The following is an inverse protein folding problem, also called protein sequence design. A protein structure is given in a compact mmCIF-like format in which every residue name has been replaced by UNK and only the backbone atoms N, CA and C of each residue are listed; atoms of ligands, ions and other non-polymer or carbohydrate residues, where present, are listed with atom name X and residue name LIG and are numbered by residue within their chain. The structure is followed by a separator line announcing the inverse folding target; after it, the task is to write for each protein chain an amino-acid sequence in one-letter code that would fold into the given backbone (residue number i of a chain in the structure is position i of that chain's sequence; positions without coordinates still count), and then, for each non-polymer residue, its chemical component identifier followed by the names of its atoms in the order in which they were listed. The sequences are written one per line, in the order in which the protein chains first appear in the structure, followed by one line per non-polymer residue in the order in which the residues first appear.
data_IF_992732323798
#
_entry.id   IF_992732323798
#
_cell.length_a   1.000
_cell.length_b   1.000
_cell.length_c   1.000
_cell.angle_alpha   90.00
_cell.angle_beta   90.00
_cell.angle_gamma   90.00
#
_symmetry.space_group_name_H-M   'P 1'
#
loop_
_entity.id
_entity.type
_entity.pdbx_description
1 polymer ?
#
# COMPACT_ATOMS: atom_id res chain seq x y z
N UNK A 1 10.59 -23.64 -21.51
CA UNK A 1 11.25 -24.70 -21.04
C UNK A 1 10.09 -25.84 -20.43
N UNK A 2 10.43 -26.82 -19.84
CA UNK A 2 9.95 -27.77 -18.78
C UNK A 2 9.68 -27.37 -17.29
N UNK A 3 10.52 -26.87 -16.85
CA UNK A 3 10.93 -26.27 -15.36
C UNK A 3 9.86 -25.00 -15.14
N UNK A 4 9.46 -23.96 -16.25
CA UNK A 4 8.69 -23.51 -16.53
C UNK A 4 7.29 -23.49 -16.84
N UNK A 5 7.29 -24.85 -17.12
CA UNK A 5 5.90 -24.66 -17.55
C UNK A 5 4.95 -25.72 -16.17
N UNK A 6 5.97 -26.52 -15.87
CA UNK A 6 5.69 -26.87 -14.87
C UNK A 6 5.17 -25.85 -13.33
N UNK A 7 5.94 -25.10 -13.16
CA UNK A 7 6.16 -23.71 -12.34
C UNK A 7 4.20 -23.34 -12.91
N UNK A 8 3.84 -23.09 -14.16
CA UNK A 8 2.47 -22.39 -14.62
C UNK A 8 1.78 -23.09 -14.05
N UNK A 9 1.63 -24.27 -14.05
CA UNK A 9 0.73 -25.43 -13.23
C UNK A 9 0.54 -25.30 -12.18
N UNK A 10 1.75 -25.20 -11.46
CA UNK A 10 2.02 -25.34 -10.04
C UNK A 10 1.51 -23.78 -9.22
N UNK A 11 1.20 -22.49 -9.87
CA UNK A 11 0.75 -21.75 -9.62
C UNK A 11 -0.58 -20.80 -9.70
N UNK A 12 -1.14 -21.67 -10.93
CA UNK A 12 -2.42 -21.89 -11.55
C UNK A 12 -2.81 -23.09 -11.93
N UNK A 13 -2.91 -24.15 -11.96
CA UNK A 13 -3.68 -25.48 -11.85
C UNK A 13 -3.59 -26.11 -10.16
N UNK A 14 -2.99 -26.11 -9.85
CA UNK A 14 -2.86 -26.56 -8.30
C UNK A 14 -3.46 -25.70 -7.30
N UNK A 15 -3.87 -25.92 -5.88
CA UNK A 15 -3.75 -25.63 -4.63
C UNK A 15 -3.01 -26.20 -3.56
N UNK A 16 -2.96 -25.67 -2.42
CA UNK A 16 -2.11 -26.21 -0.97
C UNK A 16 -2.37 -27.51 -0.77
N UNK A 17 -4.25 -27.59 -1.17
CA UNK A 17 -4.64 -29.31 -0.47
C UNK A 17 -4.80 -29.84 -1.68
N UNK A 18 -4.08 -29.61 -2.75
CA UNK A 18 -3.80 -30.36 -4.05
C UNK A 18 -2.15 -31.05 -4.24
N UNK A 19 -1.99 -30.39 -3.21
CA UNK A 19 0.24 -30.59 -3.77
C UNK A 19 0.37 -31.80 -3.36
N UNK A 20 1.08 -32.46 -3.88
CA UNK A 20 1.96 -33.57 -3.47
C UNK A 20 3.62 -33.32 -3.27
N UNK A 21 4.34 -34.21 -2.77
CA UNK A 21 5.54 -33.76 -2.67
C UNK A 21 6.20 -34.40 -4.11
N UNK A 22 7.64 -33.74 -4.57
CA UNK A 22 8.20 -34.86 -5.72
C UNK A 22 8.71 -35.78 -5.78
N UNK A 23 8.90 -36.17 -4.33
CA UNK A 23 9.18 -37.62 -3.86
C UNK A 23 8.09 -38.76 -3.08
N UNK A 24 7.10 -38.15 -2.79
CA UNK A 24 6.02 -38.35 -2.61
C UNK A 24 5.32 -39.59 -4.41
N UNK A 25 3.97 -40.00 -3.63
CA UNK A 25 3.41 -40.98 -4.63
C UNK A 25 1.93 -39.95 -4.72
N UNK A 26 1.46 -39.93 -5.79
CA UNK A 26 0.41 -38.72 -5.91
C UNK A 26 -1.02 -39.55 -5.71
N UNK A 27 -1.87 -39.14 -5.21
CA UNK A 27 -2.93 -39.28 -4.76
C UNK A 27 -3.28 -40.20 -5.56
N UNK A 28 -4.33 -40.99 -4.99
CA UNK A 28 -5.45 -42.03 -5.55
C UNK A 28 -6.06 -41.59 -6.73
N UNK A 29 -6.74 -40.65 -6.02
CA UNK A 29 -7.63 -39.81 -6.28
C UNK A 29 -7.50 -38.49 -6.13
N UNK A 30 -7.35 -37.67 -7.71
CA UNK A 30 -7.54 -36.55 -7.51
C UNK A 30 -8.56 -35.45 -8.30
N UNK A 31 -8.96 -34.33 -8.06
CA UNK A 31 -9.96 -33.54 -8.63
C UNK A 31 -9.17 -33.08 -9.97
N UNK A 32 -8.11 -33.40 -10.26
CA UNK A 32 -7.34 -33.10 -11.28
C UNK A 32 -7.39 -33.99 -12.30
N UNK A 33 -7.77 -35.15 -11.88
CA UNK A 33 -7.82 -36.13 -13.28
C UNK A 33 -8.88 -35.73 -13.75
N UNK A 34 -8.32 -36.38 -15.42
CA UNK A 34 -9.01 -36.40 -16.32
C UNK A 34 -10.47 -37.55 -16.10
N UNK A 35 -11.90 -37.32 -16.21
CA UNK A 35 -12.97 -38.11 -15.72
C UNK A 35 -12.87 -38.59 -17.09
N UNK A 36 -12.28 -38.86 -18.13
CA UNK A 36 -12.44 -39.91 -19.47
C UNK A 36 -11.46 -41.19 -18.99
N UNK A 37 -10.33 -40.70 -18.15
CA UNK A 37 -9.73 -41.54 -18.04
C UNK A 37 -9.34 -42.39 -16.29
N UNK A 38 -9.94 -43.54 -16.41
CA UNK A 38 -9.66 -44.28 -15.30
C UNK A 38 -8.29 -45.41 -15.33
N UNK A 39 -7.36 -44.72 -14.37
CA UNK A 39 -6.12 -45.11 -14.23
C UNK A 39 -5.65 -44.25 -13.17
N UNK A 40 -5.32 -45.13 -11.88
CA UNK A 40 -4.21 -44.55 -10.50
C UNK A 40 -2.87 -44.03 -11.58
N UNK A 41 -2.58 -42.87 -11.15
CA UNK A 41 -0.91 -42.86 -11.93
C UNK A 41 0.49 -43.74 -11.14
N UNK A 42 0.16 -44.85 -11.46
CA UNK A 42 0.68 -45.70 -11.21
C UNK A 42 1.59 -46.57 -12.21
N UNK A 43 3.25 -45.98 -11.95
CA UNK A 43 4.11 -46.67 -13.41
C UNK A 43 3.81 -47.94 -13.74
N UNK A 44 3.87 -47.62 -15.02
CA UNK A 44 2.97 -48.84 -16.00
C UNK A 44 4.04 -49.73 -16.34
N UNK A 45 5.56 -49.60 -16.11
CA UNK A 45 6.32 -50.68 -16.45
C UNK A 45 7.83 -50.26 -14.95
N UNK A 46 9.04 -51.25 -15.14
CA UNK A 46 10.17 -50.89 -14.55
C UNK A 46 10.95 -51.15 -15.41
N UNK A 47 11.90 -50.15 -15.71
CA UNK A 47 13.03 -50.77 -16.50
C UNK A 47 14.47 -51.49 -15.65
N UNK A 48 14.97 -52.30 -16.43
CA UNK A 48 16.40 -52.58 -15.73
C UNK A 48 17.23 -51.87 -15.97
N UNK A 49 17.46 -50.52 -16.09
CA UNK A 49 18.30 -49.42 -16.33
C UNK A 49 17.72 -47.87 -16.07
N UNK A 50 17.73 -47.24 -15.40
CA UNK A 50 17.05 -45.74 -15.27
C UNK A 50 18.41 -44.74 -15.26
N UNK A 51 17.94 -43.60 -15.71
CA UNK A 51 18.73 -42.13 -16.08
C UNK A 51 19.19 -42.30 -14.44
N UNK A 52 20.24 -41.59 -14.47
CA UNK A 52 20.84 -40.94 -12.50
C UNK A 52 19.76 -39.51 -11.92
N UNK A 53 19.22 -40.16 -11.44
CA UNK A 53 18.41 -38.84 -10.62
C UNK A 53 19.37 -38.06 -9.79
N UNK A 54 19.14 -36.69 -9.00
CA UNK A 54 19.52 -35.96 -8.28
C UNK A 54 19.20 -36.50 -7.01
N UNK A 55 20.31 -37.35 -6.13
CA UNK A 55 19.83 -37.80 -4.88
C UNK A 55 20.99 -37.74 -3.52
N UNK A 56 21.17 -37.41 -2.60
CA UNK A 56 21.49 -37.50 -1.27
C UNK A 56 20.61 -36.56 -0.33
N UNK A 57 21.22 -36.98 1.27
CA UNK A 57 20.13 -36.92 2.33
C UNK A 57 19.88 -35.67 2.48
N UNK A 58 20.54 -34.43 1.78
CA UNK A 58 20.84 -32.90 2.20
C UNK A 58 20.44 -31.89 1.09
N UNK A 59 19.62 -32.81 0.04
CA UNK A 59 19.06 -32.64 -0.68
C UNK A 59 17.55 -31.72 -0.50
N UNK A 60 17.82 -30.41 -1.21
CA UNK A 60 15.92 -29.43 -0.99
C UNK A 60 14.96 -30.37 -1.71
N UNK A 61 13.99 -30.63 -1.09
CA UNK A 61 12.39 -31.11 -1.64
C UNK A 61 11.50 -30.20 -1.26
N UNK A 62 10.97 -29.12 -2.11
CA UNK A 62 9.93 -28.40 -1.68
C UNK A 62 8.89 -29.17 -1.02
N UNK A 63 8.05 -28.40 -0.69
CA UNK A 63 7.34 -28.97 0.66
C UNK A 63 5.84 -28.37 0.55
N UNK A 64 5.59 -26.82 -0.38
CA UNK A 64 4.93 -26.64 -0.99
C UNK A 64 4.43 -26.23 -2.28
N UNK A 65 3.11 -25.91 -2.62
CA UNK A 65 3.57 -25.22 -4.68
C UNK A 65 4.20 -24.23 -4.90
N UNK A 66 4.42 -23.27 -4.21
CA UNK A 66 5.12 -21.70 -4.36
C UNK A 66 6.76 -22.06 -3.79
N UNK A 67 7.36 -23.34 -3.16
CA UNK A 67 8.54 -23.67 -2.65
C UNK A 67 8.73 -24.26 -3.96
N UNK A 68 7.65 -25.50 -4.83
CA UNK A 68 8.54 -25.68 -5.86
C UNK A 68 8.44 -24.75 -7.20
N UNK A 69 7.33 -24.14 -7.26
CA UNK A 69 7.28 -23.16 -8.57
C UNK A 69 8.21 -22.42 -8.27
N UNK A 70 8.92 -21.73 -7.64
CA UNK A 70 10.17 -20.71 -6.91
C UNK A 70 11.46 -21.72 -7.56
N UNK A 71 11.81 -22.39 -6.66
CA UNK A 71 12.40 -23.21 -6.90
C UNK A 71 13.09 -23.45 -8.60
N UNK A 72 11.99 -23.96 -9.30
CA UNK A 72 12.05 -24.38 -10.78
C UNK A 72 12.05 -22.91 -11.49
N UNK A 73 11.38 -21.49 -11.34
CA UNK A 73 11.57 -20.74 -11.99
C UNK A 73 13.24 -20.23 -11.55
N UNK A 74 13.27 -19.94 -10.85
CA UNK A 74 14.64 -19.49 -10.08
C UNK A 74 15.94 -20.65 -10.80
N UNK A 75 15.90 -21.85 -11.37
CA UNK A 75 16.46 -22.55 -11.93
C UNK A 75 16.19 -22.27 -13.06
N UNK A 76 14.89 -22.05 -14.21
CA UNK A 76 14.91 -21.26 -15.03
C UNK A 76 15.58 -20.08 -15.53
N UNK A 77 15.34 -18.98 -14.64
CA UNK A 77 16.28 -17.92 -14.64
C UNK A 77 17.55 -18.02 -14.60
N UNK A 78 18.15 -18.83 -14.36
CA UNK A 78 19.59 -19.20 -13.90
C UNK A 78 20.17 -19.53 -15.60
N UNK A 79 19.43 -20.43 -16.24
CA UNK A 79 19.34 -20.82 -17.51
C UNK A 79 18.93 -19.82 -18.55
N UNK A 80 18.31 -18.91 -18.53
CA UNK A 80 17.80 -18.08 -19.28
C UNK A 80 19.04 -16.77 -19.14
N UNK A 81 19.27 -16.58 -17.85
CA UNK A 81 20.79 -15.70 -18.04
C UNK A 81 21.97 -16.08 -18.64
N UNK A 82 21.92 -17.72 -18.78
CA UNK A 82 23.26 -18.36 -19.60
C UNK A 82 23.19 -18.04 -21.16
N UNK A 83 22.06 -17.53 -21.57
CA UNK A 83 21.84 -17.76 -22.99
C UNK A 83 21.33 -16.36 -23.60
N UNK A 84 21.24 -15.63 -22.43
CA UNK A 84 21.10 -13.96 -22.82
C UNK A 84 22.25 -13.37 -23.80
N UNK A 85 21.28 -12.89 -24.76
CA UNK A 85 22.11 -11.73 -25.58
C UNK A 85 21.75 -10.20 -25.16
N UNK A 86 22.72 -9.87 -24.63
CA UNK A 86 23.07 -8.07 -24.27
C UNK A 86 23.03 -7.09 -25.28
N UNK A 87 23.74 -7.98 -26.22
CA UNK A 87 24.60 -6.64 -27.01
C UNK A 87 23.85 -6.04 -27.67
N UNK A 88 24.01 -4.49 -27.52
CA UNK A 88 22.91 -3.68 -28.17
C UNK A 88 22.54 -2.76 -29.50
N UNK A 89 23.84 -4.14 -30.31
CA UNK A 89 24.30 -3.75 -31.91
C UNK A 89 22.58 -4.16 -32.64
N UNK A 90 22.67 -3.17 -33.44
CA UNK A 90 21.22 -3.65 -34.40
C UNK A 90 20.82 -5.24 -34.90
N UNK A 91 21.88 -5.39 -35.27
CA UNK A 91 22.11 -6.81 -35.59
C UNK A 91 21.54 -7.93 -34.98
N UNK A 92 21.48 -7.79 -33.25
CA UNK A 92 20.94 -8.90 -32.59
C UNK A 92 19.67 -8.11 -31.90
N UNK A 93 18.86 -7.49 -32.79
CA UNK A 93 17.91 -7.72 -32.08
C UNK A 93 16.62 -8.02 -32.05
N UNK A 94 16.50 -9.47 -32.79
CA UNK A 94 15.95 -10.48 -32.66
C UNK A 94 16.04 -11.60 -31.75
N UNK A 95 17.44 -11.48 -31.75
CA UNK A 95 18.12 -12.49 -30.58
C UNK A 95 17.59 -11.56 -29.03
N UNK A 96 17.51 -10.22 -28.82
CA UNK A 96 17.54 -9.96 -27.71
C UNK A 96 15.70 -10.17 -27.65
N UNK A 97 14.62 -9.67 -28.71
CA UNK A 97 13.47 -10.27 -28.55
C UNK A 97 13.19 -11.68 -28.05
N UNK A 98 14.19 -12.80 -28.23
CA UNK A 98 13.71 -14.08 -27.73
C UNK A 98 14.11 -14.18 -26.34
N UNK A 99 15.78 -13.73 -26.02
CA UNK A 99 16.36 -13.40 -24.55
C UNK A 99 14.93 -12.60 -23.83
N UNK A 100 14.64 -11.67 -24.48
CA UNK A 100 13.39 -11.23 -23.44
C UNK A 100 12.45 -11.78 -23.48
N UNK A 101 11.71 -12.19 -24.13
CA UNK A 101 10.27 -13.14 -24.17
C UNK A 101 10.12 -14.29 -22.85
N UNK A 102 11.79 -14.88 -23.69
CA UNK A 102 12.17 -16.09 -22.46
C UNK A 102 12.08 -15.98 -20.94
N UNK A 103 12.87 -14.88 -20.79
CA UNK A 103 12.93 -14.01 -19.37
C UNK A 103 12.11 -13.22 -18.46
N UNK A 104 10.76 -12.90 -19.58
CA UNK A 104 9.71 -12.22 -19.08
C UNK A 104 8.79 -12.69 -18.50
N UNK A 105 8.31 -13.84 -18.94
CA UNK A 105 7.25 -14.80 -18.67
C UNK A 105 8.13 -15.35 -17.33
N UNK A 106 9.14 -16.04 -17.22
CA UNK A 106 9.68 -16.21 -16.12
C UNK A 106 9.38 -15.39 -14.84
N UNK A 107 10.01 -13.98 -15.20
CA UNK A 107 9.54 -12.94 -13.96
C UNK A 107 8.24 -12.48 -14.08
N UNK A 108 7.26 -12.72 -14.62
CA UNK A 108 5.62 -12.37 -14.16
C UNK A 108 5.53 -13.43 -13.50
N UNK A 109 5.75 -14.91 -13.64
CA UNK A 109 5.58 -15.65 -12.81
C UNK A 109 6.34 -15.39 -11.55
N UNK A 110 7.31 -15.14 -11.43
CA UNK A 110 8.00 -14.83 -10.27
C UNK A 110 7.31 -13.54 -9.70
N UNK A 111 6.61 -12.87 -10.09
CA UNK A 111 5.84 -11.87 -9.79
C UNK A 111 4.46 -12.45 -8.97
N UNK A 112 3.90 -13.06 -9.64
CA UNK A 112 2.90 -14.13 -9.59
C UNK A 112 3.19 -14.44 -8.24
N UNK A 113 4.08 -15.30 -7.94
CA UNK A 113 4.70 -16.16 -7.09
C UNK A 113 5.01 -15.66 -5.73
N UNK A 114 6.21 -14.74 -5.77
CA UNK A 114 6.50 -13.90 -4.52
C UNK A 114 5.41 -12.64 -4.11
N UNK A 115 4.69 -11.91 -5.02
CA UNK A 115 3.14 -11.31 -4.62
C UNK A 115 2.27 -11.58 -3.81
N UNK A 116 1.99 -12.82 -4.05
CA UNK A 116 0.95 -13.56 -3.51
C UNK A 116 1.00 -14.15 -2.01
N UNK A 117 2.36 -14.02 -1.74
CA UNK A 117 3.00 -13.97 -0.47
C UNK A 117 3.63 -13.21 0.08
N UNK A 118 3.32 -11.62 0.10
CA UNK A 118 4.14 -10.81 0.05
C UNK A 118 5.33 -10.16 -0.10
N UNK A 119 5.72 -11.12 -0.53
CA UNK A 119 7.33 -10.99 -0.66
C UNK A 119 8.00 -9.61 -1.40
N UNK A 120 7.70 -8.52 -1.13
CA UNK A 120 7.93 -7.72 -2.47
C UNK A 120 9.58 -7.09 -2.20
N UNK A 121 10.46 -7.22 -1.11
CA UNK A 121 11.72 -7.16 -1.11
C UNK A 121 12.90 -7.58 -2.08
N UNK A 122 12.01 -9.22 -1.92
CA UNK A 122 13.07 -10.17 -2.98
C UNK A 122 12.59 -9.85 -3.86
N UNK A 123 11.29 -10.02 -4.36
CA UNK A 123 10.71 -9.84 -5.78
C UNK A 123 12.12 -8.51 -6.75
N UNK A 124 11.46 -7.14 -5.73
CA UNK A 124 12.21 -6.06 -6.45
C UNK A 124 13.78 -6.47 -6.43
N UNK A 125 14.83 -7.74 -6.23
CA UNK A 125 15.44 -7.83 -6.50
C UNK A 125 15.76 -8.71 -7.67
N UNK A 126 14.88 -9.74 -7.77
CA UNK A 126 14.34 -10.06 -8.66
C UNK A 126 14.50 -9.50 -10.28
N UNK A 127 13.29 -8.72 -9.96
CA UNK A 127 13.38 -7.96 -10.93
C UNK A 127 14.24 -6.49 -11.57
N UNK A 128 15.36 -6.48 -10.02
CA UNK A 128 16.10 -5.54 -10.53
C UNK A 128 17.41 -6.49 -11.47
N UNK A 129 17.42 -7.65 -10.83
CA UNK A 129 18.23 -8.70 -12.25
C UNK A 129 17.68 -8.50 -13.13
N UNK A 130 16.41 -8.65 -13.71
CA UNK A 130 15.53 -8.66 -14.84
C UNK A 130 16.19 -7.62 -15.76
N UNK A 131 16.09 -6.16 -15.50
CA UNK A 131 16.49 -5.56 -15.78
C UNK A 131 18.01 -4.90 -16.95
N UNK A 132 18.91 -6.01 -16.99
CA UNK A 132 19.79 -6.30 -18.14
C UNK A 132 18.85 -6.81 -19.17
N UNK A 133 17.44 -7.27 -19.44
CA UNK A 133 17.03 -7.69 -20.46
C UNK A 133 16.06 -6.29 -20.61
N UNK A 134 16.19 -5.50 -19.96
CA UNK A 134 15.39 -4.07 -20.37
C UNK A 134 15.77 -3.14 -21.13
N UNK A 135 15.12 -3.14 -22.88
CA UNK A 135 15.75 -2.41 -23.55
C UNK A 135 14.26 -1.16 -24.08
N UNK A 136 14.29 -0.18 -23.24
CA UNK A 136 12.80 0.66 -23.20
C UNK A 136 11.57 -0.49 -23.10
N UNK A 137 11.76 -1.38 -22.22
CA UNK A 137 10.54 -2.21 -22.56
C UNK A 137 9.32 -1.55 -21.29
N UNK A 138 8.54 -1.59 -21.94
CA UNK A 138 7.47 -0.17 -20.30
C UNK A 138 7.17 -1.72 -19.64
N UNK A 139 7.12 -2.84 -19.64
CA UNK A 139 6.17 -3.96 -18.69
C UNK A 139 7.30 -3.96 -17.65
N UNK A 140 8.78 -4.21 -18.05
CA UNK A 140 9.54 -4.43 -16.96
C UNK A 140 10.08 -3.46 -16.39
N UNK A 141 10.09 -2.30 -17.07
CA UNK A 141 9.80 -1.14 -15.78
C UNK A 141 9.01 -0.93 -14.54
N UNK A 142 7.89 -0.89 -15.29
CA UNK A 142 6.83 -0.96 -14.50
C UNK A 142 6.28 -1.82 -13.57
N UNK A 143 6.19 -3.12 -13.99
CA UNK A 143 6.58 -3.95 -12.44
C UNK A 143 7.42 -4.00 -11.49
N UNK A 144 8.92 -3.09 -12.03
CA UNK A 144 9.92 -2.93 -10.96
C UNK A 144 9.91 -1.70 -10.10
N UNK A 145 9.18 -0.91 -10.86
CA UNK A 145 8.84 0.22 -10.08
C UNK A 145 7.32 0.11 -9.19
N UNK A 146 6.61 -0.89 -9.00
CA UNK A 146 5.48 -1.49 -8.74
C UNK A 146 6.40 -2.15 -7.26
N UNK A 147 6.73 -3.43 -7.85
CA UNK A 147 7.50 -3.86 -6.72
C UNK A 147 8.18 -3.11 -5.67
N UNK A 148 9.60 -2.13 -5.96
CA UNK A 148 9.75 -1.49 -5.08
C UNK A 148 8.80 -0.87 -4.63
N UNK A 149 7.79 -0.06 -5.01
CA UNK A 149 6.93 0.76 -4.15
C UNK A 149 6.13 -0.29 -2.81
N UNK A 150 5.62 -1.43 -3.02
CA UNK A 150 5.09 -2.43 -2.51
C UNK A 150 6.29 -2.64 -1.72
N UNK A 151 7.89 -3.17 -1.88
CA UNK A 151 9.14 -3.19 -0.82
C UNK A 151 9.17 -2.03 0.18
N UNK A 152 8.35 -0.76 -0.50
CA UNK A 152 8.77 0.22 1.31
C UNK A 152 9.56 0.96 0.03
N UNK A 153 11.12 1.00 -0.56
CA UNK A 153 11.71 1.65 -1.29
C UNK A 153 11.52 2.62 -2.14
N UNK A 154 10.67 3.67 -1.69
CA UNK A 154 9.87 4.83 -2.29
C UNK A 154 10.99 5.51 -2.96
N UNK A 155 12.15 5.77 -2.57
CA UNK A 155 13.26 7.09 -3.74
C UNK A 155 13.44 6.25 -4.54
N UNK A 156 13.86 4.91 -4.30
CA UNK A 156 13.91 3.80 -5.76
C UNK A 156 12.62 3.79 -6.86
N UNK A 157 11.72 3.40 -6.45
CA UNK A 157 10.41 3.59 -7.00
C UNK A 157 10.30 5.42 -7.56
N UNK A 158 10.58 5.99 -6.84
CA UNK A 158 10.26 7.59 -7.76
C UNK A 158 11.15 7.74 -8.94
N UNK A 159 12.21 7.39 -8.91
CA UNK A 159 13.81 7.39 -10.19
C UNK A 159 12.97 6.43 -11.02
N UNK A 160 12.60 5.38 -10.96
CA UNK A 160 11.90 4.25 -11.67
C UNK A 160 11.00 4.48 -12.64
N UNK A 161 9.50 5.07 -11.76
CA UNK A 161 8.66 5.68 -12.24
C UNK A 161 8.45 6.73 -13.01
N UNK A 162 9.85 7.62 -12.74
CA UNK A 162 10.22 8.74 -13.89
C UNK A 162 10.88 8.07 -15.27
N UNK A 163 11.24 7.24 -15.10
CA UNK A 163 11.45 6.42 -16.69
C UNK A 163 10.51 6.11 -16.90
N UNK A 164 9.65 5.50 -16.42
CA UNK A 164 8.27 4.70 -16.57
C UNK A 164 7.44 6.22 -17.34
N UNK A 165 7.23 7.12 -16.89
CA UNK A 165 6.67 8.06 -17.75
C UNK A 165 7.20 8.67 -18.75
N UNK A 166 8.77 8.36 -19.15
CA UNK A 166 9.35 8.58 -20.12
C UNK A 166 8.79 8.02 -21.13
N UNK A 167 8.73 6.56 -20.84
CA UNK A 167 8.44 5.20 -21.50
C UNK A 167 7.12 5.35 -22.36
N UNK A 168 6.00 6.34 -21.52
CA UNK A 168 4.20 6.29 -21.54
C UNK A 168 3.78 7.45 -20.63
N UNK A 169 3.98 8.63 -21.77
CA UNK A 169 3.81 9.99 -21.13
C UNK A 169 2.02 9.69 -21.27
N UNK A 170 1.49 9.64 -21.90
CA UNK A 170 -0.27 8.73 -21.98
C UNK A 170 -0.62 8.43 -20.72
N UNK A 171 -0.07 7.75 -19.81
CA UNK A 171 -0.61 7.08 -18.95
C UNK A 171 -0.63 7.53 -17.11
N UNK A 172 -1.52 8.34 -16.79
CA UNK A 172 -1.63 9.32 -15.79
C UNK A 172 -1.50 8.85 -14.41
N UNK A 173 -1.92 7.33 -14.49
CA UNK A 173 -1.88 6.22 -13.33
C UNK A 173 -0.04 6.58 -12.57
N UNK A 174 0.94 6.74 -13.59
CA UNK A 174 2.14 6.46 -13.53
C UNK A 174 2.97 7.71 -12.75
N UNK A 175 2.48 9.03 -13.02
CA UNK A 175 3.34 10.29 -12.10
C UNK A 175 1.97 10.09 -11.38
N UNK A 176 0.68 10.06 -11.17
CA UNK A 176 -0.37 9.83 -9.84
C UNK A 176 0.23 9.28 -8.60
N UNK A 177 1.14 7.67 -8.97
CA UNK A 177 1.63 6.91 -8.22
C UNK A 177 3.24 7.69 -7.30
N UNK A 178 3.60 8.25 -8.80
CA UNK A 178 5.10 9.29 -7.86
C UNK A 178 4.43 10.29 -7.18
N UNK A 179 3.41 11.02 -7.40
CA UNK A 179 3.17 11.86 -6.69
C UNK A 179 2.27 11.35 -5.05
N UNK A 180 1.73 10.45 -4.82
CA UNK A 180 1.39 9.60 -3.92
C UNK A 180 2.65 9.39 -2.90
N UNK A 181 4.23 8.96 -4.31
CA UNK A 181 4.90 8.74 -2.98
C UNK A 181 6.00 9.63 -2.12
N UNK A 182 5.84 10.90 -3.11
CA UNK A 182 6.10 11.77 -3.00
C UNK A 182 5.60 13.16 -1.29
N UNK A 183 4.41 12.57 -1.43
CA UNK A 183 3.33 13.26 -0.74
C UNK A 183 3.63 12.28 0.88
N UNK A 184 3.95 11.22 1.06
CA UNK A 184 3.95 10.48 2.08
C UNK A 184 4.91 10.66 2.89
N UNK A 185 6.10 9.36 3.17
CA UNK A 185 7.33 9.20 3.66
C UNK A 185 8.04 9.84 3.38
N UNK A 186 8.72 10.35 2.45
CA UNK A 186 9.46 10.84 1.54
C UNK A 186 9.54 12.35 2.01
N UNK A 187 8.28 12.88 1.60
CA UNK A 187 8.20 14.62 1.99
C UNK A 187 9.06 15.20 0.86
N UNK A 188 8.65 15.10 -0.21
CA UNK A 188 9.35 15.20 -1.59
C UNK A 188 8.09 16.46 -2.70
N UNK A 189 7.65 17.54 -1.24
CA UNK A 189 6.62 18.12 -1.96
C UNK A 189 6.79 18.66 -3.07
N UNK A 190 7.79 19.24 -3.26
CA UNK A 190 8.44 19.90 -4.95
C UNK A 190 8.17 19.14 -6.24
N UNK A 191 8.35 17.45 -5.81
CA UNK A 191 8.26 16.92 -6.98
C UNK A 191 6.88 16.18 -6.87
N UNK A 192 6.19 16.00 -5.62
CA UNK A 192 4.97 16.01 -5.91
C UNK A 192 3.40 17.03 -6.21
N UNK A 193 4.41 18.33 -6.61
CA UNK A 193 3.29 19.34 -6.97
C UNK A 193 3.61 19.06 -8.83
N UNK A 194 4.71 19.12 -9.18
CA UNK A 194 5.12 18.55 -10.53
C UNK A 194 4.46 17.65 -10.91
N UNK A 195 4.41 16.43 -10.28
CA UNK A 195 3.82 15.07 -10.76
C UNK A 195 2.52 15.38 -10.67
N UNK A 196 1.71 15.61 -9.56
CA UNK A 196 0.15 16.28 -9.81
C UNK A 196 -0.01 16.97 -11.14
N UNK A 197 0.68 18.21 -11.43
CA UNK A 197 0.29 18.96 -12.48
C UNK A 197 0.78 18.46 -13.86
N UNK A 198 1.48 17.58 -13.94
CA UNK A 198 1.55 16.12 -14.67
C UNK A 198 0.08 15.63 -15.13
N UNK A 199 -0.38 14.99 -13.98
CA UNK A 199 -1.67 14.33 -14.09
C UNK A 199 -2.62 15.17 -14.77
N UNK A 200 -2.60 16.45 -14.01
CA UNK A 200 -3.93 17.38 -14.67
C UNK A 200 -3.96 17.78 -15.81
N UNK A 201 -2.66 18.06 -17.12
CA UNK A 201 -2.40 18.13 -17.95
C UNK A 201 -2.54 16.74 -18.68
N UNK A 202 -1.85 16.17 -18.69
CA UNK A 202 -2.30 14.80 -19.31
C UNK A 202 -3.88 13.69 -19.37
N UNK A 203 -4.74 14.55 -18.22
CA UNK A 203 -5.84 14.10 -17.80
C UNK A 203 -7.06 15.08 -18.59
N UNK A 204 -6.52 15.76 -20.32
CA UNK A 204 -7.71 15.96 -21.13
C UNK A 204 -8.80 14.92 -21.39
N UNK A 205 -8.29 13.67 -21.61
CA UNK A 205 -8.84 12.19 -22.25
C UNK A 205 -10.38 11.87 -21.02
N UNK A 206 -9.85 12.10 -19.70
CA UNK A 206 -10.66 11.35 -18.83
C UNK A 206 -11.12 11.88 -17.73
N UNK A 207 -12.15 12.18 -16.82
CA UNK A 207 -12.51 13.23 -16.12
C UNK A 207 -11.93 12.83 -14.43
N UNK A 208 -12.27 11.38 -14.47
CA UNK A 208 -11.36 10.76 -13.25
C UNK A 208 -10.17 11.08 -12.76
N UNK A 209 -9.31 10.56 -14.04
CA UNK A 209 -7.95 11.03 -13.34
C UNK A 209 -7.28 12.95 -13.64
N UNK A 210 -8.05 13.46 -14.09
CA UNK A 210 -7.78 15.23 -13.79
C UNK A 210 -8.84 15.35 -12.12
N UNK A 211 -9.98 14.62 -11.76
CA UNK A 211 -10.38 14.85 -10.35
C UNK A 211 -9.11 14.03 -9.94
N UNK A 212 -8.36 13.57 -9.68
CA UNK A 212 -7.49 12.44 -9.11
C UNK A 212 -6.05 13.65 -8.85
N UNK A 213 -5.62 13.92 -10.69
CA UNK A 213 -4.94 15.04 -10.58
C UNK A 213 -4.95 16.52 -9.56
N UNK A 214 -6.52 16.50 -9.44
CA UNK A 214 -6.44 18.30 -8.57
C UNK A 214 -6.15 17.68 -7.22
N UNK A 215 -6.87 16.55 -6.78
CA UNK A 215 -6.80 15.70 -5.36
C UNK A 215 -5.27 15.85 -4.73
N UNK A 216 -4.23 15.14 -6.09
CA UNK A 216 -2.68 15.51 -5.46
C UNK A 216 -2.91 16.66 -5.66
N UNK A 217 -3.11 17.50 -6.63
CA UNK A 217 -2.20 19.07 -6.12
C UNK A 217 -2.59 19.52 -5.19
N UNK A 218 -3.93 19.38 -4.62
CA UNK A 218 -4.90 19.95 -3.22
C UNK A 218 -3.77 19.68 -1.84
N UNK A 219 -3.62 18.47 -1.94
CA UNK A 219 -3.21 17.19 -0.78
C UNK A 219 -1.83 18.34 -0.73
N UNK A 220 -1.03 18.39 -1.63
CA UNK A 220 0.50 18.34 -2.07
C UNK A 220 0.35 20.11 -1.23
N UNK A 221 -0.28 21.18 -2.05
CA UNK A 221 -0.53 22.54 -1.49
C UNK A 221 -0.91 22.73 -0.39
N UNK A 222 -2.07 21.52 0.50
CA UNK A 222 -1.90 21.50 1.93
C UNK A 222 -0.99 21.27 2.88
N UNK A 223 -0.10 20.11 2.54
CA UNK A 223 1.09 19.87 3.42
C UNK A 223 2.45 21.10 2.92
N UNK A 224 2.48 21.88 1.66
CA UNK A 224 3.39 22.91 1.99
C UNK A 224 2.49 23.63 2.92
N UNK A 225 1.68 24.12 3.04
CA UNK A 225 1.00 25.20 3.56
C UNK A 225 1.67 24.76 5.33
N UNK A 226 0.96 23.71 5.55
CA UNK A 226 1.46 23.12 7.06
C UNK A 226 3.12 23.61 7.46
N UNK A 227 4.05 23.08 5.90
CA UNK A 227 5.59 23.18 6.19
C UNK A 227 5.78 25.12 6.06
N UNK A 228 5.05 25.51 5.54
CA UNK A 228 5.39 27.25 5.13
C UNK A 228 6.07 27.56 6.73
N UNK A 229 6.58 28.25 6.91
CA UNK A 229 7.28 29.00 7.83
C UNK A 229 6.51 30.93 7.84
N UNK A 230 6.24 31.37 6.67
CA UNK A 230 5.15 32.21 7.03
C UNK A 230 3.81 32.59 6.86
N UNK A 231 3.21 33.19 7.46
CA UNK A 231 1.54 32.74 7.46
C UNK A 231 1.06 33.21 6.31
N UNK A 232 2.13 34.98 5.41
CA UNK A 232 1.44 34.87 3.86
C UNK A 232 1.52 33.95 2.73
N UNK A 233 2.72 33.16 3.12
CA UNK A 233 3.15 31.91 2.45
C UNK A 233 1.74 30.85 2.67
N UNK A 234 1.51 30.53 3.75
CA UNK A 234 0.41 29.32 4.68
C UNK A 234 -0.92 30.19 3.73
N UNK A 235 -1.29 31.15 3.95
CA UNK A 235 -2.75 31.89 3.13
C UNK A 235 -2.69 31.46 1.97
N UNK A 236 -1.67 32.16 1.02
CA UNK A 236 -1.67 31.11 -0.10
C UNK A 236 -1.78 29.93 -0.80
N UNK A 237 -0.79 28.83 -0.17
CA UNK A 237 -1.24 27.60 -0.24
C UNK A 237 -2.26 27.09 0.45
N UNK A 238 -2.83 27.64 1.40
CA UNK A 238 -4.45 26.76 2.20
C UNK A 238 -5.09 27.36 0.18
N UNK A 239 -4.92 28.95 0.39
CA UNK A 239 -6.38 29.04 -1.09
C UNK A 239 -5.94 27.95 -1.92
N UNK A 240 -4.88 28.08 -2.31
CA UNK A 240 -4.28 27.26 -3.22
C UNK A 240 -5.14 25.63 -3.12
N UNK A 241 -4.83 25.03 -2.00
CA UNK A 241 -5.49 24.11 -1.63
C UNK A 241 -7.12 24.00 -1.76
N UNK A 242 -7.73 24.72 -1.09
CA UNK A 242 -8.74 24.99 -1.21
C UNK A 242 -9.36 24.56 -2.77
N UNK A 243 -8.96 25.66 -3.68
CA UNK A 243 -9.41 25.62 -5.12
C UNK A 243 -9.51 24.35 -5.75
N UNK A 244 -8.03 23.52 -5.36
CA UNK A 244 -7.81 22.35 -5.84
C UNK A 244 -8.95 21.23 -5.37
N UNK A 245 -9.12 21.40 -4.38
CA UNK A 245 -10.21 20.34 -4.04
C UNK A 245 -11.58 20.20 -4.40
N UNK A 246 -11.95 21.85 -4.57
CA UNK A 246 -12.95 22.62 -5.25
C UNK A 246 -13.28 21.68 -6.76
N UNK A 247 -12.20 22.03 -7.11
CA UNK A 247 -12.34 21.52 -8.60
C UNK A 247 -12.49 19.66 -8.56
N UNK A 248 -11.58 19.47 -7.91
CA UNK A 248 -11.65 17.66 -7.80
C UNK A 248 -12.58 17.26 -7.19
N UNK A 249 -13.63 18.02 -6.57
CA UNK A 249 -15.00 17.46 -6.24
C UNK A 249 -15.74 17.84 -7.33
N UNK A 250 -16.01 19.04 -8.14
CA UNK A 250 -16.85 19.34 -9.09
C UNK A 250 -16.57 18.30 -10.34
N UNK A 251 -15.13 18.02 -10.53
CA UNK A 251 -14.74 17.05 -11.41
C UNK A 251 -15.35 15.60 -11.42
N UNK A 252 -15.78 14.87 -10.15
CA UNK A 252 -16.01 13.54 -9.41
C UNK A 252 -16.35 14.11 -8.45
N UNK A 253 -18.00 14.19 -8.20
CA UNK A 253 -18.61 14.44 -7.11
C UNK A 253 -19.49 13.17 -6.65
N UNK A 254 -18.59 11.99 -7.00
CA UNK A 254 -19.16 10.57 -6.69
C UNK A 254 -17.72 10.72 -5.45
N UNK A 255 -16.62 11.28 -5.66
CA UNK A 255 -15.51 10.59 -4.73
C UNK A 255 -15.90 11.08 -3.49
N UNK A 256 -15.53 9.90 -2.67
CA UNK A 256 -15.50 10.68 -1.29
C UNK A 256 -14.37 11.31 -1.27
N UNK A 257 -13.55 10.70 -1.33
CA UNK A 257 -11.90 11.60 -0.82
C UNK A 257 -12.12 12.67 -1.21
N UNK A 258 -12.16 13.31 -2.24
CA UNK A 258 -12.51 14.65 -2.80
C UNK A 258 -13.06 15.51 -1.70
N UNK A 259 -15.02 14.89 -1.27
CA UNK A 259 -15.52 15.89 -0.29
C UNK A 259 -14.63 15.51 0.92
N UNK A 260 -14.36 14.62 1.43
CA UNK A 260 -13.86 14.53 2.55
C UNK A 260 -12.45 15.58 2.93
N UNK A 261 -11.12 15.69 1.64
CA UNK A 261 -10.40 16.77 1.55
C UNK A 261 -10.54 17.72 1.57
N UNK A 262 -11.82 18.25 1.01
CA UNK A 262 -12.32 19.58 0.72
C UNK A 262 -12.70 20.15 2.01
N UNK A 263 -13.15 18.78 3.05
CA UNK A 263 -13.98 19.26 4.41
C UNK A 263 -13.21 19.37 5.02
N UNK A 264 -11.61 19.00 5.29
CA UNK A 264 -10.86 19.00 6.45
C UNK A 264 -10.09 20.03 5.65
N UNK A 265 -9.83 20.82 4.29
CA UNK A 265 -9.29 21.74 4.53
C UNK A 265 -9.77 23.25 4.67
N UNK A 266 -11.30 22.86 4.06
CA UNK A 266 -12.32 24.32 5.00
C UNK A 266 -12.02 23.99 6.83
N UNK A 267 -12.17 23.02 7.44
CA UNK A 267 -12.12 22.86 8.87
C UNK A 267 -10.36 23.46 9.13
N UNK A 268 -9.52 23.18 8.66
CA UNK A 268 -8.19 23.59 8.84
C UNK A 268 -8.45 25.36 8.54
N UNK A 269 -9.13 25.84 7.73
CA UNK A 269 -10.01 27.20 7.28
C UNK A 269 -10.03 27.63 8.35
N UNK A 270 -11.00 27.03 9.45
CA UNK A 270 -12.00 27.47 10.67
C UNK A 270 -13.23 27.79 10.02
N UNK A 271 -13.85 27.28 8.48
CA UNK A 271 -14.81 27.36 7.86
C UNK A 271 -15.72 26.21 8.45
N UNK A 272 -16.21 25.68 9.44
CA UNK A 272 -16.91 24.79 10.32
C UNK A 272 -18.53 24.81 9.59
N UNK A 273 -19.21 25.78 9.45
CA UNK A 273 -20.75 24.98 8.51
C UNK A 273 -20.39 24.56 7.34
N UNK A 274 -19.19 24.99 6.64
CA UNK A 274 -19.59 24.67 4.95
C UNK A 274 -18.58 23.12 5.38
N UNK A 275 -17.51 23.09 6.50
CA UNK A 275 -16.68 21.89 6.37
C UNK A 275 -17.97 20.53 7.25
N UNK A 276 -18.94 20.86 8.00
CA UNK A 276 -19.79 20.29 8.05
C UNK A 276 -20.88 19.90 7.20
N UNK A 277 -20.87 20.72 6.76
CA UNK A 277 -21.78 20.36 4.96
C UNK A 277 -20.99 19.14 3.60
N UNK A 278 -19.90 19.18 3.73
CA UNK A 278 -19.15 18.41 2.90
C UNK A 278 -18.75 16.91 3.70
N UNK A 279 -18.32 16.72 4.63
CA UNK A 279 -18.02 15.75 5.57
C UNK A 279 -19.47 14.84 5.46
N UNK A 280 -20.58 15.55 5.52
CA UNK A 280 -21.68 14.75 5.49
C UNK A 280 -22.05 14.24 4.30
N UNK A 281 -21.56 14.78 2.90
CA UNK A 281 -21.60 14.70 1.80
C UNK A 281 -20.72 13.47 1.58
N UNK A 282 -19.31 13.09 2.12
CA UNK A 282 -18.20 12.48 2.48
C UNK A 282 -19.42 10.97 2.63
N UNK A 283 -19.54 11.19 3.94
CA UNK A 283 -20.15 10.34 4.62
C UNK A 283 -21.75 9.47 3.91
N UNK A 284 -22.13 10.15 3.28
CA UNK A 284 -23.54 9.94 2.38
C UNK A 284 -22.95 8.76 1.00
N UNK A 285 -21.51 9.21 0.66
CA UNK A 285 -20.59 8.47 -0.13
C UNK A 285 -20.71 6.90 0.51
N UNK A 286 -19.60 7.33 1.56
CA UNK A 286 -18.85 6.42 2.33
C UNK A 286 -19.59 6.53 4.12
N UNK A 287 -20.35 5.47 4.27
CA UNK A 287 -21.04 5.36 5.63
C UNK A 287 -19.90 5.39 6.59
N UNK A 288 -18.98 4.56 6.33
CA UNK A 288 -17.95 3.87 7.49
C UNK A 288 -16.79 4.24 7.21
N UNK A 289 -16.55 5.21 6.65
CA UNK A 289 -15.10 5.96 6.59
C UNK A 289 -14.52 6.19 8.02
N UNK A 290 -13.61 5.84 8.40
CA UNK A 290 -12.88 6.13 9.74
C UNK A 290 -12.44 7.58 9.42
N UNK A 291 -11.95 8.38 8.81
CA UNK A 291 -11.49 9.75 8.36
C UNK A 291 -12.34 10.72 8.71
N UNK A 292 -13.66 10.04 7.69
CA UNK A 292 -15.01 10.91 7.46
C UNK A 292 -15.58 11.04 8.84
N UNK A 293 -15.58 9.97 9.89
CA UNK A 293 -16.20 10.18 11.35
C UNK A 293 -15.55 10.80 12.47
N UNK A 294 -14.48 10.43 12.02
CA UNK A 294 -13.45 11.10 12.48
C UNK A 294 -13.61 12.76 12.84
N UNK A 295 -13.11 13.00 11.60
CA UNK A 295 -13.52 14.25 11.10
C UNK A 295 -15.26 15.69 11.57
N UNK A 296 -15.76 14.39 11.43
CA UNK A 296 -17.25 14.82 11.77
C UNK A 296 -17.58 15.10 13.38
N UNK A 297 -16.85 14.19 14.16
CA UNK A 297 -16.56 14.18 15.81
C UNK A 297 -15.75 15.46 16.10
N UNK A 298 -14.63 15.30 15.33
CA UNK A 298 -13.99 16.77 15.31
C UNK A 298 -14.61 18.34 15.23
N UNK A 299 -15.59 18.76 13.86
CA UNK A 299 -15.89 19.50 14.14
C UNK A 299 -17.06 19.69 15.32
N UNK A 300 -17.82 18.84 15.38
CA UNK A 300 -18.77 18.94 16.02
C UNK A 300 -18.57 19.03 17.71
N UNK A 301 -16.98 18.81 18.19
CA UNK A 301 -16.23 19.21 19.16
C UNK A 301 -15.80 20.57 18.81
N UNK A 302 -15.75 21.32 17.37
CA UNK A 302 -15.33 22.91 17.75
C UNK A 302 -16.62 23.71 17.76
N UNK A 303 -18.29 23.11 18.12
CA UNK A 303 -19.21 23.45 18.10
C UNK A 303 -19.45 23.25 19.40
N UNK A 304 -18.57 22.52 20.21
CA UNK A 304 -18.92 22.43 21.59
C UNK A 304 -19.99 21.07 21.92
N UNK A 305 -20.53 20.39 20.89
CA UNK A 305 -21.25 19.47 20.73
C UNK A 305 -20.78 18.36 21.28
N UNK A 306 -20.20 18.07 22.49
CA UNK A 306 -18.98 17.34 22.97
C UNK A 306 -19.84 15.58 23.35
N UNK A 307 -21.17 15.83 23.38
CA UNK A 307 -21.75 14.36 23.60
C UNK A 307 -22.29 13.81 22.24
N UNK A 308 -22.38 14.91 21.24
CA UNK A 308 -22.64 13.89 19.84
C UNK A 308 -21.34 13.77 19.58
N UNK A 309 -20.24 14.30 19.46
CA UNK A 309 -19.07 14.40 19.18
C UNK A 309 -18.34 12.63 19.87
N UNK A 310 -18.83 12.71 21.08
CA UNK A 310 -18.43 11.43 21.61
C UNK A 310 -19.12 9.99 21.16
N UNK A 311 -20.23 10.32 20.94
CA UNK A 311 -21.52 9.41 20.51
C UNK A 311 -21.02 9.20 18.86
N UNK A 312 -20.56 10.26 18.30
CA UNK A 312 -19.81 9.83 16.90
C UNK A 312 -18.61 8.88 16.58
N UNK A 313 -17.54 9.33 17.84
CA UNK A 313 -16.20 8.54 18.12
C UNK A 313 -16.65 6.96 18.19
N UNK A 314 -17.77 6.73 19.51
CA UNK A 314 -18.27 5.03 20.05
C UNK A 314 -18.58 4.40 18.69
N UNK A 315 -19.20 4.97 17.88
CA UNK A 315 -19.82 4.72 16.88
C UNK A 315 -18.89 4.00 15.83
N UNK A 316 -17.89 4.90 15.60
CA UNK A 316 -16.59 4.99 14.44
C UNK A 316 -15.75 4.06 15.31
N UNK A 317 -15.34 3.79 16.49
CA UNK A 317 -14.76 2.53 17.46
C UNK A 317 -15.76 1.23 17.61
N UNK A 318 -17.06 1.16 17.56
CA UNK A 318 -17.50 0.00 17.09
C UNK A 318 -17.16 -0.94 16.10
N UNK A 319 -17.06 0.03 14.53
CA UNK A 319 -16.54 -0.69 13.39
C UNK A 319 -14.98 -0.46 13.14
N UNK A 320 -14.07 0.37 14.22
CA UNK A 320 -12.67 0.25 14.15
C UNK A 320 -11.71 0.05 15.45
N UNK A 321 -12.13 -1.06 16.01
CA UNK A 321 -11.96 -0.73 17.78
C UNK A 321 -10.46 -0.38 18.19
N UNK A 322 -9.02 -1.20 17.18
CA UNK A 322 -8.25 -1.07 17.50
C UNK A 322 -7.70 0.30 16.43
N UNK A 323 -8.45 1.19 15.98
CA UNK A 323 -8.06 2.43 15.96
C UNK A 323 -7.22 3.46 16.84
N UNK A 324 -5.82 3.38 17.35
CA UNK A 324 -5.55 4.48 18.37
C UNK A 324 -5.60 5.81 18.53
N UNK A 325 -5.84 6.44 16.89
CA UNK A 325 -6.31 7.82 16.64
C UNK A 325 -7.44 8.08 16.73
N UNK A 326 -8.41 7.59 16.68
CA UNK A 326 -9.96 7.56 17.20
C UNK A 326 -10.25 7.35 18.83
N UNK A 327 -9.20 6.60 19.81
CA UNK A 327 -8.78 6.36 20.76
C UNK A 327 -7.95 7.76 21.70
N UNK A 328 -7.63 8.09 21.18
CA UNK A 328 -7.29 9.19 21.49
C UNK A 328 -7.79 10.74 21.49
N UNK A 329 -8.75 10.55 20.23
CA UNK A 329 -9.99 11.69 20.45
C UNK A 329 -10.52 11.60 21.36
N UNK A 330 -11.43 10.06 21.25
CA UNK A 330 -12.22 9.65 23.05
C UNK A 330 -11.79 10.24 24.02
N UNK A 331 -10.56 9.42 24.66
CA UNK A 331 -9.80 10.76 25.65
C UNK A 331 -9.85 12.26 25.59
N UNK A 332 -9.72 12.97 24.48
CA UNK A 332 -9.94 14.03 24.65
C UNK A 332 -11.39 14.41 25.09
N UNK A 333 -12.06 14.07 24.15
CA UNK A 333 -13.56 14.30 24.32
C UNK A 333 -14.05 13.99 25.76
N UNK A 334 -13.56 12.70 26.50
CA UNK A 334 -13.73 12.09 27.70
C UNK A 334 -13.71 13.26 29.02
N UNK A 335 -12.52 14.02 28.77
CA UNK A 335 -11.85 14.74 29.78
C UNK A 335 -12.73 15.87 29.39
N UNK A 336 -12.76 16.66 28.45
CA UNK A 336 -13.96 17.54 28.11
C UNK A 336 -15.53 17.37 28.46
N UNK A 337 -16.20 16.16 28.40
CA UNK A 337 -17.27 16.34 28.61
C UNK A 337 -18.08 15.16 30.12
N UNK A 338 -17.26 14.38 30.30
CA UNK A 338 -17.45 13.16 31.15
C UNK A 338 -16.76 13.44 32.83
N UNK A 339 -15.36 13.63 32.78
CA UNK A 339 -13.94 13.50 33.52
C UNK A 339 -12.60 13.00 33.28
N UNK A 340 -12.26 13.07 34.49
CA UNK A 340 -10.90 12.04 34.09
C UNK A 340 -11.13 10.41 34.39
N UNK A 341 -11.87 10.19 34.85
CA UNK A 341 -11.99 8.54 35.70
C UNK A 341 -12.24 8.24 33.86
N UNK A 342 -13.22 8.22 33.10
CA UNK A 342 -13.20 7.66 31.91
C UNK A 342 -12.24 7.73 31.22
N UNK A 343 -11.91 8.77 30.79
CA UNK A 343 -10.53 9.38 30.03
C UNK A 343 -9.00 8.12 30.55
N UNK A 344 -8.89 8.13 31.54
CA UNK A 344 -8.19 6.84 32.61
C UNK A 344 -8.96 5.12 32.30
N UNK A 345 -9.73 5.20 31.80
CA UNK A 345 -10.40 3.84 31.74
C UNK A 345 -10.45 3.56 30.18
N UNK A 346 -10.26 4.69 29.23
CA UNK A 346 -10.30 4.41 28.33
C UNK A 346 -8.40 4.20 27.86
N UNK A 347 -7.82 5.12 28.26
CA UNK A 347 -6.36 4.93 28.29
C UNK A 347 -5.91 3.54 28.87
N UNK A 348 -5.93 3.00 30.03
CA UNK A 348 -5.93 1.64 30.34
C UNK A 348 -6.60 0.70 29.26
N UNK A 349 -7.50 1.14 28.16
CA UNK A 349 -8.24 0.37 27.31
C UNK A 349 -6.90 0.28 26.38
N UNK A 350 -6.32 1.54 25.57
CA UNK A 350 -5.64 1.34 24.67
C UNK A 350 -4.21 0.98 25.27
N UNK A 351 -3.50 0.52 25.68
CA UNK A 351 -2.38 -0.20 26.84
C UNK A 351 -3.04 -1.33 26.37
N UNK A 352 -4.32 -1.93 26.89
CA UNK A 352 -4.51 -3.68 26.29
C UNK A 352 -4.29 -3.99 25.22
N UNK A 353 -5.15 -2.55 24.20
CA UNK A 353 -4.97 -2.84 22.90
C UNK A 353 -3.51 -3.16 22.34
N UNK A 354 -2.89 -2.46 22.38
CA UNK A 354 -1.26 -2.44 22.45
C UNK A 354 -0.28 -3.58 22.55
N UNK A 355 -0.78 -3.89 23.60
CA UNK A 355 -0.18 -5.51 24.53
C UNK A 355 -0.77 -6.31 23.42
N UNK A 356 -1.77 -6.28 23.15
CA UNK A 356 -2.57 -7.67 22.30
C UNK A 356 -2.36 -7.26 20.69
N UNK A 357 -1.63 -6.14 20.24
CA UNK A 357 -1.35 -5.85 18.82
C UNK A 357 0.31 -5.93 18.76
N UNK A 358 1.19 -5.89 19.82
CA UNK A 358 2.49 -6.06 19.94
C UNK A 358 3.34 -6.96 20.44
N UNK A 359 1.99 -8.30 20.89
CA UNK A 359 3.04 -9.20 21.31
C UNK A 359 3.90 -9.04 22.48
N UNK A 360 4.41 -8.70 23.44
CA UNK A 360 5.20 -8.58 24.50
C UNK A 360 5.35 -9.70 24.90
N UNK A 361 5.25 -10.97 24.36
CA UNK A 361 5.78 -12.05 24.70
C UNK A 361 6.83 -13.08 24.18
N UNK A 362 8.15 -12.79 24.75
CA UNK A 362 9.38 -13.33 24.29
C UNK A 362 9.89 -14.17 23.16
N UNK A 363 10.93 -13.51 22.21
CA UNK A 363 11.49 -14.56 21.43
C UNK A 363 11.79 -15.93 21.48
N UNK A 364 11.39 -16.43 22.44
CA UNK A 364 11.63 -18.11 22.36
C UNK A 364 10.23 -19.03 22.40
N UNK A 365 10.07 -18.83 21.06
CA UNK A 365 9.31 -20.28 20.72
C UNK A 365 8.87 -19.87 19.15
N UNK A 366 9.26 -21.10 18.65
CA UNK A 366 8.61 -20.98 16.77
C UNK A 366 9.29 -20.29 15.95
N UNK A 367 10.48 -20.69 15.09
CA UNK A 367 10.68 -20.72 13.93
C UNK A 367 9.48 -20.91 13.30
N UNK A 368 8.48 -20.03 12.78
CA UNK A 368 7.42 -20.00 11.80
C UNK A 368 7.38 -19.09 11.15
N UNK A 369 7.41 -19.34 9.97
CA UNK A 369 8.08 -18.19 8.80
C UNK A 369 6.42 -17.10 8.85
N UNK A 370 7.05 -15.35 8.70
CA UNK A 370 6.56 -14.66 7.54
C UNK A 370 5.02 -14.59 7.29
N UNK A 371 4.47 -14.31 8.26
CA UNK A 371 3.20 -13.27 8.35
C UNK A 371 2.78 -11.80 8.68
N UNK A 372 3.59 -11.93 10.63
CA UNK A 372 3.18 -11.02 12.07
C UNK A 372 4.42 -9.79 11.60
N UNK A 373 5.35 -10.04 10.79
CA UNK A 373 6.37 -9.07 10.95
C UNK A 373 5.57 -7.62 10.17
N UNK A 374 5.11 -8.25 8.70
CA UNK A 374 4.64 -7.05 8.03
C UNK A 374 3.75 -6.21 7.87
N UNK A 375 2.70 -7.10 9.08
CA UNK A 375 1.80 -6.07 9.46
C UNK A 375 2.21 -5.40 10.64
N UNK A 376 2.92 -5.44 11.41
CA UNK A 376 3.97 -4.48 12.47
C UNK A 376 4.53 -3.59 11.59
N UNK A 377 4.93 -3.50 10.05
CA UNK A 377 5.85 -2.99 9.60
C UNK A 377 4.90 -1.32 8.59
N UNK A 378 3.75 -1.91 8.66
CA UNK A 378 2.44 -0.80 8.26
C UNK A 378 2.10 -0.37 8.70
N UNK A 379 1.83 -0.75 10.32
CA UNK A 379 1.26 0.43 11.59
C UNK A 379 2.35 0.50 12.35
N UNK A 380 4.02 0.48 11.60
CA UNK A 380 5.24 1.09 12.10
C UNK A 380 4.74 2.95 11.79
N UNK A 381 4.58 3.07 10.56
CA UNK A 381 4.65 4.23 10.27
C UNK A 381 2.86 5.09 10.88
N UNK A 382 1.77 4.54 11.22
CA UNK A 382 0.83 5.24 12.29
C UNK A 382 1.90 5.65 13.81
N UNK A 383 2.55 5.12 14.63
CA UNK A 383 3.41 5.07 15.11
C UNK A 383 4.49 5.94 15.51
N UNK A 384 5.12 6.27 13.93
CA UNK A 384 5.90 6.97 14.05
C UNK A 384 6.13 8.49 14.26
N UNK A 385 4.60 9.13 14.10
CA UNK A 385 3.85 10.63 14.63
C UNK A 385 3.31 10.10 16.03
N UNK A 386 3.88 9.89 16.64
CA UNK A 386 3.70 10.03 18.37
C UNK A 386 4.81 10.83 19.06
N UNK A 387 4.79 11.52 18.35
CA UNK A 387 5.16 13.39 19.18
C UNK A 387 3.84 13.81 20.25
N UNK A 388 4.73 13.14 21.52
CA UNK A 388 3.33 13.71 22.52
C UNK A 388 4.64 15.57 22.97
N UNK A 389 3.81 16.58 22.50
CA UNK A 389 4.89 17.69 23.23
C UNK A 389 3.99 18.02 24.53
N UNK A 390 5.02 17.44 25.23
CA UNK A 390 4.60 17.85 26.90
C UNK A 390 4.78 19.50 26.71
N UNK A 391 3.32 20.05 27.16
CA UNK A 391 3.35 21.48 28.10
C UNK A 391 2.43 21.52 28.65
N UNK A 392 2.47 21.66 30.06
CA UNK A 392 2.24 22.10 30.98
C UNK A 392 2.40 23.46 31.15
N UNK A 393 1.15 24.17 30.72
CA UNK A 393 1.20 25.46 31.01
C UNK A 393 -0.21 25.98 31.89
N UNK A 394 -0.10 26.53 33.41
CA UNK A 394 -1.69 26.53 33.45
C UNK A 394 -2.10 28.04 33.74
N UNK A 395 -2.59 28.54 32.53
CA UNK A 395 -3.57 29.74 32.75
C UNK A 395 -3.72 30.16 31.07
N UNK A 396 -4.44 29.35 30.13
CA UNK A 396 -5.57 29.59 29.47
C UNK A 396 -6.32 28.96 28.85
N UNK A 397 -7.54 28.41 29.50
CA UNK A 397 -8.21 27.38 29.32
C UNK A 397 -9.07 27.85 27.77
N UNK A 398 -8.96 28.70 26.95
CA UNK A 398 -9.76 28.82 25.85
C UNK A 398 -8.65 28.50 24.46
N UNK A 399 -7.31 28.57 24.93
CA UNK A 399 -6.55 28.14 23.28
C UNK A 399 -6.16 27.22 23.51
N UNK A 400 -6.14 26.48 24.54
CA UNK A 400 -5.23 24.81 24.93
C UNK A 400 -5.91 24.09 23.67
N UNK A 401 -7.93 24.08 23.89
CA UNK A 401 -8.29 23.12 23.30
C UNK A 401 -8.71 23.61 21.50
N UNK A 402 -8.36 24.55 21.05
CA UNK A 402 -7.92 24.71 19.44
C UNK A 402 -6.53 24.82 18.78
N UNK A 403 -5.28 24.83 19.64
CA UNK A 403 -4.76 24.61 19.54
C UNK A 403 -4.39 22.61 19.23
N UNK A 404 -5.00 21.68 20.30
CA UNK A 404 -5.12 20.50 20.16
C UNK A 404 -5.81 20.26 18.95
N UNK A 405 -7.18 21.00 18.81
CA UNK A 405 -7.89 20.88 17.52
C UNK A 405 -7.09 20.90 16.17
N UNK A 406 -5.79 21.88 16.43
CA UNK A 406 -5.43 22.40 14.68
C UNK A 406 -4.22 21.26 14.92
N UNK A 407 -3.93 20.31 15.98
CA UNK A 407 -2.39 19.59 15.75
C UNK A 407 -3.24 18.20 15.53
N UNK A 408 -4.50 18.13 15.82
CA UNK A 408 -4.90 16.47 15.66
C UNK A 408 -5.63 16.91 13.98
N UNK A 409 -5.87 17.94 13.62
CA UNK A 409 -6.23 18.01 12.07
C UNK A 409 -5.07 18.01 11.48
N UNK A 410 -4.11 18.54 11.69
CA UNK A 410 -2.23 18.22 11.10
C UNK A 410 -1.73 16.68 11.04
N UNK A 411 -2.10 16.31 12.61
CA UNK A 411 -2.25 14.75 12.26
C UNK A 411 -2.92 14.06 11.75
N UNK A 412 -3.77 14.31 11.93
CA UNK A 412 -5.28 13.52 10.58
C UNK A 412 -4.50 13.70 9.06
N UNK A 413 -4.16 14.82 8.46
CA UNK A 413 -3.91 15.15 7.69
C UNK A 413 -2.63 14.26 7.19
N UNK A 414 -1.80 14.55 7.81
CA UNK A 414 -0.24 13.31 7.70
C UNK A 414 -1.08 11.72 7.88
N UNK A 415 -1.72 11.34 8.75
CA UNK A 415 -2.29 10.09 8.49
C UNK A 415 -2.97 9.04 7.58
N UNK A 416 -3.61 10.65 6.72
CA UNK A 416 -4.50 9.56 5.80
C UNK A 416 -4.02 10.20 4.29
N UNK A 417 -2.81 10.29 4.25
CA UNK A 417 -1.87 10.47 3.43
C UNK A 417 -0.76 9.05 2.81
#
# INVERSE_FOLDING_TARGET
TIARQLAEILLRGMCEQSYWNPLEDPPCQSPLDDPLRKGANTKTYTLTRRARVYSGENIFCPQENTEEALLLLLISESMANRDAVLSRIPEHKSDRLISLQSASVVYDLLTIALGRRGQYEMLSECLERAMKFAFEEFHLWYQFALSLMAAGKSARAVKVLKECIRLKPDDATIPLLAAKLCMGSLHWLEEAEKFAKTVVDVGEKTSEFKAKGYLALGLTYSLQATDASLRGMQEVLQRKALLAFQRAHSLSPTDHQAAFYLALQLAISRQIPEALGYVRQALQLQGDDANSLHLLALLLSAQKHYHDALNIIDMALSEYPENFILLFSKVKLQSLCRGPDEALLTCKHMLQIWKSCYNLTNPSDSGRGSSLLDRTIADRRQLNTITLPDFSDPETGNQCSWIAFGEMLVDMGIQCM
#
